data_IF_336416054102
#
_entry.id   IF_336416054102
#
_cell.length_a   1.000
_cell.length_b   1.000
_cell.length_c   1.000
_cell.angle_alpha   90.00
_cell.angle_beta   90.00
_cell.angle_gamma   90.00
#
_symmetry.space_group_name_H-M   'P 1'
#
loop_
_entity.id
_entity.type
_entity.pdbx_description
1 polymer ?
#
# COMPACT_ATOMS: atom_id res chain seq x y z
N UNK A 1 4.49 -14.48 -7.88
CA UNK A 1 3.26 -15.34 -6.87
C UNK A 1 1.85 -14.68 -7.21
N UNK A 2 1.30 -13.60 -7.41
CA UNK A 2 0.09 -13.04 -7.26
C UNK A 2 -0.58 -13.48 -8.44
N UNK A 3 0.48 -13.13 -9.55
CA UNK A 3 -0.29 -13.97 -11.12
C UNK A 3 -0.53 -15.52 -11.25
N UNK A 4 0.33 -16.24 -10.82
CA UNK A 4 0.32 -17.68 -10.48
C UNK A 4 -1.23 -18.20 -9.79
N UNK A 5 -1.22 -16.91 -8.99
CA UNK A 5 -2.81 -17.36 -7.52
C UNK A 5 -3.65 -17.24 -8.31
N UNK A 6 -3.64 -16.34 -9.39
CA UNK A 6 -5.13 -15.75 -9.86
C UNK A 6 -5.17 -16.88 -11.60
N UNK A 7 -4.66 -17.53 -11.82
CA UNK A 7 -4.11 -18.28 -12.97
C UNK A 7 -4.94 -19.81 -12.70
N UNK A 8 -4.29 -20.01 -11.12
CA UNK A 8 -5.05 -21.52 -10.61
C UNK A 8 -5.70 -21.41 -9.00
N UNK A 9 -6.28 -20.27 -9.11
CA UNK A 9 -8.24 -19.86 -8.92
C UNK A 9 -9.09 -20.58 -9.31
N UNK A 10 -9.16 -20.86 -10.46
CA UNK A 10 -10.44 -21.24 -11.10
C UNK A 10 -10.15 -23.04 -10.49
N UNK A 11 -9.00 -23.80 -10.69
CA UNK A 11 -8.69 -24.63 -10.56
C UNK A 11 -8.47 -25.36 -9.03
N UNK A 12 -8.45 -24.30 -8.22
CA UNK A 12 -8.30 -24.84 -6.48
C UNK A 12 -9.36 -24.59 -5.96
N UNK A 13 -10.10 -23.44 -6.38
CA UNK A 13 -11.56 -22.52 -5.48
C UNK A 13 -12.92 -23.43 -6.29
N UNK A 14 -12.57 -23.78 -8.02
CA UNK A 14 -13.86 -24.06 -8.81
C UNK A 14 -14.73 -22.85 -8.99
N UNK A 15 -14.00 -21.89 -9.06
CA UNK A 15 -14.58 -20.45 -9.01
C UNK A 15 -13.48 -19.04 -9.47
N UNK A 16 -13.83 -19.06 -10.10
CA UNK A 16 -13.42 -17.41 -10.48
C UNK A 16 -13.41 -16.44 -9.19
N UNK A 17 -12.24 -15.35 -9.53
CA UNK A 17 -12.47 -14.06 -8.61
C UNK A 17 -13.43 -13.45 -8.75
N UNK A 18 -14.51 -13.09 -9.83
CA UNK A 18 -15.50 -11.66 -9.54
C UNK A 18 -16.49 -12.73 -8.67
N UNK A 19 -16.62 -14.19 -8.83
CA UNK A 19 -17.78 -15.08 -7.64
C UNK A 19 -17.41 -14.71 -6.47
N UNK A 20 -16.09 -14.65 -5.96
CA UNK A 20 -15.53 -14.68 -4.91
C UNK A 20 -15.58 -13.41 -3.97
N UNK A 21 -15.43 -12.48 -5.20
CA UNK A 21 -15.79 -11.13 -4.97
C UNK A 21 -17.21 -10.56 -4.48
N UNK A 22 -18.32 -10.70 -5.33
CA UNK A 22 -19.34 -10.72 -5.25
C UNK A 22 -20.16 -11.63 -3.83
N UNK A 23 -19.43 -13.29 -3.33
CA UNK A 23 -19.55 -13.48 -2.29
C UNK A 23 -19.40 -13.23 -1.30
N UNK A 24 -18.20 -11.93 -0.88
CA UNK A 24 -18.04 -11.51 -0.14
C UNK A 24 -18.98 -10.13 -0.21
N UNK A 25 -19.27 -9.76 -0.63
CA UNK A 25 -19.89 -8.37 -0.50
C UNK A 25 -21.47 -9.15 0.16
N UNK A 26 -21.74 -9.81 -0.85
CA UNK A 26 -23.00 -10.39 0.10
C UNK A 26 -23.09 -10.79 1.40
N UNK A 27 -21.72 -11.36 1.62
CA UNK A 27 -21.62 -11.73 3.15
C UNK A 27 -21.97 -10.60 4.19
N UNK A 28 -21.49 -9.49 3.52
CA UNK A 28 -21.36 -8.23 4.73
C UNK A 28 -20.12 -8.11 4.78
N UNK A 29 -19.08 -8.90 4.87
CA UNK A 29 -18.01 -8.40 5.63
C UNK A 29 -17.05 -7.37 5.00
N UNK A 30 -16.82 -6.48 6.01
CA UNK A 30 -16.21 -5.57 5.72
C UNK A 30 -14.30 -5.89 6.03
N UNK A 31 -14.51 -6.23 7.13
CA UNK A 31 -12.81 -6.39 7.54
C UNK A 31 -11.95 -7.46 7.10
N UNK A 32 -10.77 -7.61 6.80
CA UNK A 32 -9.90 -8.39 5.93
C UNK A 32 -10.13 -9.42 6.84
N UNK A 33 -9.96 -9.46 8.00
CA UNK A 33 -9.63 -11.29 8.81
C UNK A 33 -11.56 -11.61 8.36
N UNK A 34 -11.77 -11.04 8.82
CA UNK A 34 -13.72 -11.19 8.89
C UNK A 34 -14.02 -11.94 7.53
N UNK A 35 -13.34 -11.40 6.40
CA UNK A 35 -13.62 -11.81 5.32
C UNK A 35 -12.20 -12.92 5.31
N UNK A 36 -11.04 -13.21 5.38
CA UNK A 36 -10.55 -14.48 5.68
C UNK A 36 -11.58 -15.67 6.22
N UNK A 37 -11.99 -15.21 7.48
CA UNK A 37 -12.50 -16.25 8.65
C UNK A 37 -13.98 -16.76 7.58
N UNK A 38 -14.56 -15.91 7.24
CA UNK A 38 -15.64 -16.05 6.39
C UNK A 38 -15.17 -17.07 5.24
N UNK A 39 -14.82 -16.49 4.51
CA UNK A 39 -13.52 -17.89 3.03
C UNK A 39 -13.67 -19.06 4.06
N UNK A 40 -13.06 -19.05 5.25
CA UNK A 40 -11.98 -20.46 5.52
C UNK A 40 -13.81 -21.39 5.76
N UNK A 41 -14.44 -20.28 6.75
CA UNK A 41 -15.22 -21.46 7.56
C UNK A 41 -16.20 -21.65 6.39
N UNK A 42 -17.01 -21.11 5.64
CA UNK A 42 -18.38 -21.05 5.33
C UNK A 42 -18.05 -22.06 3.63
N UNK A 43 -17.22 -22.11 3.02
CA UNK A 43 -16.57 -22.01 1.89
C UNK A 43 -15.27 -23.10 1.84
N UNK A 44 -14.83 -23.08 2.76
CA UNK A 44 -13.22 -24.16 2.77
C UNK A 44 -12.13 -23.78 1.97
N UNK A 45 -12.00 -22.47 1.69
CA UNK A 45 -10.58 -22.27 1.16
C UNK A 45 -9.26 -22.18 2.30
N UNK A 46 -8.49 -22.15 1.33
CA UNK A 46 -7.04 -21.97 2.02
C UNK A 46 -6.64 -20.77 2.21
N UNK A 47 -5.55 -20.73 3.80
CA UNK A 47 -5.48 -19.41 3.62
C UNK A 47 -4.76 -18.22 2.75
N UNK A 48 -3.68 -18.91 1.74
CA UNK A 48 -3.36 -18.33 0.77
C UNK A 48 -4.29 -17.81 -0.13
N UNK A 49 -5.43 -18.09 -0.60
CA UNK A 49 -6.52 -18.24 -1.55
C UNK A 49 -7.39 -17.30 -0.99
N UNK A 50 -7.87 -17.17 0.64
CA UNK A 50 -8.47 -16.69 1.35
C UNK A 50 -8.42 -15.01 2.00
N UNK A 51 -7.18 -14.73 2.21
CA UNK A 51 -6.01 -14.30 2.05
C UNK A 51 -5.85 -12.83 0.38
N UNK A 52 -5.92 -13.75 -0.57
CA UNK A 52 -5.56 -13.58 -1.32
C UNK A 52 -6.97 -12.46 -2.31
N UNK A 53 -8.39 -13.22 -2.26
CA UNK A 53 -9.40 -12.91 -2.23
C UNK A 53 -9.64 -11.45 -1.39
N UNK A 54 -9.41 -11.96 0.66
CA UNK A 54 -9.53 -10.63 0.92
C UNK A 54 -8.97 -9.20 0.64
N UNK A 55 -7.42 -9.79 0.08
CA UNK A 55 -7.29 -8.42 -0.03
C UNK A 55 -7.82 -7.71 -1.62
N UNK A 56 -8.35 -8.71 -2.29
CA UNK A 56 -8.66 -8.03 -3.83
C UNK A 56 -10.33 -7.29 -3.90
N UNK A 57 -11.21 -7.76 -2.65
CA UNK A 57 -11.97 -7.22 -1.87
C UNK A 57 -12.10 -6.11 -1.80
N UNK A 58 -10.87 -5.42 -1.42
CA UNK A 58 -10.90 -4.53 -0.22
C UNK A 58 -9.82 -3.37 -1.73
N UNK A 59 -9.06 -4.18 -2.25
CA UNK A 59 -8.41 -2.75 -3.28
C UNK A 59 -9.80 -2.50 -4.46
N UNK A 60 -11.10 -3.48 -4.46
CA UNK A 60 -12.00 -2.46 -5.50
C UNK A 60 -12.73 -1.61 -4.73
N UNK A 61 -12.92 -2.10 -3.09
CA UNK A 61 -13.64 -1.17 -2.20
C UNK A 61 -12.61 -0.12 -1.78
N UNK A 62 -11.26 0.14 -2.23
CA UNK A 62 -10.90 1.57 -1.85
C UNK A 62 -11.25 2.35 -3.30
N UNK A 63 -11.93 3.51 -2.60
CA UNK A 63 -11.35 4.39 -3.46
C UNK A 63 -10.21 4.83 -3.93
N UNK A 64 -10.18 4.73 -5.76
CA UNK A 64 -9.08 5.13 -6.04
C UNK A 64 -7.83 5.86 -5.74
N UNK A 65 -7.17 6.00 -4.61
CA UNK A 65 -6.42 6.95 -4.24
C UNK A 65 -5.33 6.77 -5.68
N UNK A 66 -5.40 7.73 -6.65
CA UNK A 66 -3.96 8.61 -7.05
C UNK A 66 -3.29 8.98 -6.32
N UNK A 67 -2.13 8.35 -6.91
CA UNK A 67 -1.34 8.78 -5.35
C UNK A 67 -1.19 10.00 -5.93
N UNK A 68 -1.71 11.13 -6.36
CA UNK A 68 -1.87 12.70 -6.59
C UNK A 68 -2.54 13.07 -4.78
N UNK A 69 -3.49 12.03 -4.58
CA UNK A 69 -4.61 12.10 -3.81
C UNK A 69 -3.79 12.46 -1.83
N UNK A 70 -3.47 11.02 -1.67
CA UNK A 70 -2.19 11.10 -1.16
C UNK A 70 -1.25 12.23 -0.55
N UNK A 71 -0.99 12.44 -1.49
CA UNK A 71 0.61 12.95 -1.65
C UNK A 71 -0.23 14.52 -0.95
N UNK A 72 -1.45 15.36 -1.71
CA UNK A 72 -2.46 16.37 -1.22
C UNK A 72 -2.61 16.00 -0.26
N UNK A 73 -3.23 15.02 0.80
CA UNK A 73 -3.50 14.82 1.79
C UNK A 73 -2.11 14.90 2.54
N UNK A 74 -1.16 14.55 2.54
CA UNK A 74 0.01 14.60 2.94
C UNK A 74 0.83 16.27 3.58
N UNK A 75 0.40 17.15 2.84
CA UNK A 75 0.77 18.35 2.66
C UNK A 75 -0.93 19.47 3.16
N UNK A 76 -1.74 18.61 3.58
CA UNK A 76 -2.89 19.99 4.02
C UNK A 76 -2.57 20.08 4.74
N UNK A 77 -3.33 20.81 5.64
CA UNK A 77 -2.95 22.26 6.41
C UNK A 77 -3.06 21.91 7.62
N UNK A 78 -1.78 22.01 8.58
CA UNK A 78 -1.25 23.65 8.78
C UNK A 78 0.06 22.87 8.35
N UNK A 79 0.44 21.86 7.08
CA UNK A 79 1.97 21.62 6.31
C UNK A 79 1.95 22.05 5.19
N UNK A 80 1.25 22.60 4.36
CA UNK A 80 1.38 23.25 3.00
C UNK A 80 3.01 24.00 2.58
N UNK A 81 3.33 24.50 3.67
CA UNK A 81 4.36 25.35 3.49
C UNK A 81 5.63 24.06 3.14
N UNK A 82 5.64 23.11 3.53
CA UNK A 82 6.61 21.85 3.62
C UNK A 82 6.78 21.32 2.37
N UNK A 83 4.89 21.74 1.36
CA UNK A 83 4.85 20.89 -0.21
C UNK A 83 6.33 21.26 -1.07
N UNK A 84 6.80 22.24 -0.78
CA UNK A 84 7.90 22.89 -2.27
C UNK A 84 9.33 22.21 -1.39
N UNK A 85 9.11 22.18 -0.65
CA UNK A 85 10.67 21.68 -0.05
C UNK A 85 10.63 20.15 -0.14
N UNK A 86 9.35 19.50 -0.07
CA UNK A 86 9.83 18.16 -0.40
C UNK A 86 9.64 17.99 -1.96
N UNK A 87 8.94 18.69 -2.92
CA UNK A 87 9.11 18.61 -4.56
C UNK A 87 10.54 19.01 -4.40
N UNK A 88 11.47 19.57 -4.23
CA UNK A 88 12.57 19.81 -4.34
C UNK A 88 13.21 18.59 -4.14
N UNK A 89 13.37 17.68 -3.17
CA UNK A 89 13.68 17.01 -2.53
C UNK A 89 13.45 15.36 -3.57
N UNK A 90 12.30 15.47 -3.92
CA UNK A 90 11.82 14.32 -5.12
C UNK A 90 12.23 14.62 -5.82
N UNK A 91 12.34 15.91 -6.59
CA UNK A 91 13.78 16.57 -7.86
C UNK A 91 14.85 16.31 -7.83
N UNK A 92 15.80 16.05 -6.88
CA UNK A 92 16.73 15.69 -6.08
C UNK A 92 16.81 14.15 -6.41
N UNK A 93 16.05 13.49 -5.64
CA UNK A 93 16.02 12.08 -5.78
C UNK A 93 15.98 11.22 -7.48
N UNK A 94 15.40 11.82 -8.26
CA UNK A 94 14.06 11.80 -9.10
C UNK A 94 15.48 11.71 -10.27
N UNK A 95 16.64 12.11 -9.47
CA UNK A 95 17.62 12.47 -10.71
C UNK A 95 18.48 11.14 -10.45
N UNK A 96 18.18 10.40 -9.47
CA UNK A 96 19.49 9.23 -8.94
C UNK A 96 19.29 7.88 -9.92
N UNK A 97 17.93 7.82 -10.63
CA UNK A 97 17.61 7.05 -11.70
C UNK A 97 16.23 6.38 -12.15
N UNK A 98 16.08 5.89 -12.97
CA UNK A 98 15.26 5.84 -13.91
C UNK A 98 14.33 4.62 -13.12
N UNK A 99 14.74 4.16 -11.77
CA UNK A 99 14.62 3.21 -11.18
C UNK A 99 13.85 3.25 -10.02
N UNK A 100 13.98 4.61 -9.26
CA UNK A 100 13.11 5.21 -8.51
C UNK A 100 12.04 5.25 -8.11
N UNK A 101 11.47 5.09 -7.55
CA UNK A 101 9.59 5.39 -7.07
C UNK A 101 9.15 6.01 -5.76
N UNK A 102 8.24 6.81 -6.18
CA UNK A 102 7.71 7.38 -5.08
C UNK A 102 6.22 7.36 -4.50
N UNK A 103 5.70 5.96 -3.71
CA UNK A 103 4.88 5.68 -3.65
C UNK A 103 4.36 6.40 -2.22
N UNK A 104 3.63 6.96 -2.27
CA UNK A 104 2.86 7.65 -0.85
C UNK A 104 1.62 6.81 0.03
N UNK A 105 2.33 6.98 1.06
CA UNK A 105 1.46 6.56 2.58
C UNK A 105 0.53 8.05 3.20
N UNK A 106 -0.16 7.11 3.60
CA UNK A 106 -1.15 8.05 4.66
C UNK A 106 -0.31 9.13 5.40
N UNK A 107 1.07 8.71 6.17
CA UNK A 107 1.83 9.63 7.08
C UNK A 107 3.15 10.16 6.36
N UNK A 108 3.81 9.63 5.41
CA UNK A 108 4.77 9.70 4.87
C UNK A 108 4.92 9.22 3.05
N UNK A 109 6.10 9.80 2.27
CA UNK A 109 6.11 9.32 0.96
C UNK A 109 7.20 7.99 1.53
N UNK A 110 7.25 7.01 0.67
CA UNK A 110 7.95 5.84 0.61
C UNK A 110 9.23 6.78 -0.78
N UNK A 111 10.32 6.54 -0.07
CA UNK A 111 11.00 6.16 -1.57
C UNK A 111 11.97 5.10 -2.00
N UNK A 112 12.21 4.65 -2.51
CA UNK A 112 12.50 3.08 -3.07
C UNK A 112 13.18 2.82 -4.40
N UNK A 113 13.58 1.89 -4.80
CA UNK A 113 13.90 1.37 -5.70
C UNK A 113 13.53 -0.03 -5.99
N UNK A 114 14.26 -1.37 -6.21
CA UNK A 114 13.82 -2.44 -5.69
C UNK A 114 13.26 -2.46 -4.50
N UNK A 115 13.67 -2.03 -3.33
CA UNK A 115 13.67 -2.14 -2.06
C UNK A 115 13.50 -0.42 -1.72
N UNK A 116 12.83 -0.07 -0.36
CA UNK A 116 12.67 1.23 0.29
C UNK A 116 14.21 1.30 0.80
N UNK A 117 14.41 2.48 0.59
CA UNK A 117 15.95 3.25 0.96
C UNK A 117 15.68 4.41 1.59
N UNK A 118 14.38 5.37 1.58
CA UNK A 118 14.58 6.59 2.49
C UNK A 118 12.65 6.48 2.56
N UNK A 119 12.16 7.81 3.37
CA UNK A 119 11.11 8.04 3.57
C UNK A 119 10.91 9.67 3.79
N UNK A 120 10.11 10.30 3.05
CA UNK A 120 10.20 11.53 3.60
C UNK A 120 8.73 12.04 4.55
N UNK A 121 9.12 12.48 5.65
CA UNK A 121 8.04 12.56 6.52
C UNK A 121 7.60 13.74 6.83
N UNK A 122 6.31 14.49 6.95
CA UNK A 122 5.64 15.68 6.95
C UNK A 122 5.48 15.93 8.75
N UNK A 123 6.45 15.60 9.90
CA UNK A 123 6.14 15.25 11.27
C UNK A 123 5.27 16.33 11.85
N UNK A 124 5.57 17.51 11.36
CA UNK A 124 5.05 18.74 12.30
C UNK A 124 4.71 19.51 11.30
N UNK A 125 4.07 20.88 11.41
CA UNK A 125 3.84 21.93 10.24
C UNK A 125 5.03 22.77 9.92
N UNK A 126 6.20 22.77 10.53
CA UNK A 126 7.41 22.83 10.28
C UNK A 126 8.50 21.73 9.80
N UNK A 127 8.90 20.81 10.14
CA UNK A 127 9.29 19.81 10.10
C UNK A 127 9.01 19.03 9.16
N UNK A 128 10.16 18.40 8.38
CA UNK A 128 9.93 17.14 7.07
C UNK A 128 11.28 16.58 7.33
N UNK A 129 10.66 15.35 8.50
CA UNK A 129 11.74 13.87 8.75
C UNK A 129 12.12 13.52 7.21
N UNK A 130 13.56 13.07 7.21
CA UNK A 130 14.31 12.26 6.57
C UNK A 130 14.87 11.43 6.78
N UNK A 131 13.88 9.93 6.95
CA UNK A 131 14.42 8.40 7.32
C UNK A 131 15.17 8.39 6.15
N UNK A 132 16.60 7.74 6.67
CA UNK A 132 17.33 7.02 6.11
C UNK A 132 17.73 5.51 6.27
N UNK A 133 17.86 4.55 5.17
CA UNK A 133 18.15 3.16 5.71
C UNK A 133 19.53 2.47 4.92
N UNK A 134 20.29 2.87 6.07
CA UNK A 134 21.73 3.04 5.26
C UNK A 134 22.38 1.61 6.12
N UNK A 135 23.01 0.88 5.42
CA UNK A 135 23.61 -0.60 5.51
C UNK A 135 24.96 -0.30 6.41
N UNK A 136 25.08 -1.24 7.21
CA UNK A 136 26.32 -0.86 8.05
C UNK A 136 26.32 0.00 9.48
N UNK A 137 25.22 0.82 9.27
CA UNK A 137 25.29 1.74 10.14
C UNK A 137 24.43 1.52 11.47
N UNK A 138 24.49 1.73 13.34
CA UNK A 138 23.30 1.55 13.93
C UNK A 138 22.77 2.54 13.57
N UNK A 139 21.05 1.67 14.57
CA UNK A 139 19.92 2.85 14.42
C UNK A 139 20.11 4.30 15.30
N UNK A 140 20.16 5.08 14.26
CA UNK A 140 20.15 6.74 14.85
C UNK A 140 18.57 6.50 15.68
N UNK A 141 18.61 7.11 16.87
CA UNK A 141 17.34 7.03 17.85
C UNK A 141 17.34 8.64 17.35
N UNK A 142 15.97 8.59 16.85
CA UNK A 142 15.43 10.31 17.33
C UNK A 142 14.15 10.24 18.08
#
# INVERSE_FOLDING_TARGET
>A
MMQAMRNNLVEKTGHNLNHWIVLVKYSGEEKHMAIIKYLKSEHGLTHGYAKFIAFKVREESKPINTGNDLVTELFKSPKEALKPIYETLVAQVDGFGEDVDFPPRIAYTTIRRSKQFAIFKPSMTDLLDIGLILKGLDKTYK
#
